data_IF_344805597798
#
_entry.id   IF_344805597798
#
_cell.length_a   1.000
_cell.length_b   1.000
_cell.length_c   1.000
_cell.angle_alpha   90.00
_cell.angle_beta   90.00
_cell.angle_gamma   90.00
#
_symmetry.space_group_name_H-M   'P 1'
#
loop_
_entity.id
_entity.type
_entity.pdbx_description
1 polymer ?
#
# COMPACT_ATOMS: atom_id res chain seq x y z
N UNK A 1 -12.30 11.35 -14.25
CA UNK A 1 -11.28 10.42 -13.84
C UNK A 1 -11.53 9.30 -12.99
N UNK A 2 -11.65 7.76 -13.29
CA UNK A 2 -11.88 6.82 -12.28
C UNK A 2 -10.92 6.42 -12.03
N UNK A 3 -10.68 7.20 -10.05
CA UNK A 3 -9.99 6.50 -9.32
C UNK A 3 -9.62 4.91 -9.41
N UNK A 4 -9.21 4.38 -10.23
CA UNK A 4 -8.55 2.71 -10.15
C UNK A 4 -8.44 2.70 -8.85
N UNK A 5 -9.21 1.90 -8.11
CA UNK A 5 -9.01 1.34 -6.50
C UNK A 5 -7.66 1.10 -6.41
N UNK A 6 -7.07 0.38 -7.52
CA UNK A 6 -5.41 -0.69 -7.32
C UNK A 6 -4.59 0.28 -8.35
N UNK A 7 -4.01 1.51 -7.78
CA UNK A 7 -2.82 1.69 -8.65
C UNK A 7 -1.89 0.88 -9.04
N UNK A 8 -0.98 1.18 -10.40
CA UNK A 8 -0.17 0.13 -10.96
C UNK A 8 0.81 -0.03 -10.03
N UNK A 9 1.03 -1.34 -9.46
CA UNK A 9 1.92 -1.85 -8.77
C UNK A 9 1.65 -2.28 -7.33
N UNK A 10 0.13 -1.97 -7.29
CA UNK A 10 -0.11 -2.82 -6.09
C UNK A 10 -0.19 -4.15 -5.60
N UNK A 11 0.20 -5.05 -4.76
CA UNK A 11 0.24 -6.22 -4.31
C UNK A 11 -0.40 -6.87 -3.61
N UNK A 12 -1.58 -7.94 -4.33
CA UNK A 12 -2.54 -7.93 -3.23
C UNK A 12 -1.61 -9.18 -1.65
N UNK A 13 -1.86 -8.77 -0.98
CA UNK A 13 -0.93 -10.23 0.32
C UNK A 13 -1.82 -10.99 0.52
N UNK A 14 -0.92 -12.36 0.55
CA UNK A 14 -1.70 -13.48 0.82
C UNK A 14 -2.05 -14.05 1.92
N UNK A 15 -3.18 -14.38 2.27
CA UNK A 15 -3.90 -14.71 3.55
C UNK A 15 -5.00 -13.44 3.85
N UNK A 16 -5.06 -12.23 3.10
CA UNK A 16 -6.17 -11.51 3.52
C UNK A 16 -6.92 -11.33 1.82
N UNK A 17 -8.13 -10.82 2.35
CA UNK A 17 -9.39 -10.69 1.09
C UNK A 17 -9.03 -9.87 0.65
N UNK A 18 -9.01 -8.65 1.12
CA UNK A 18 -9.14 -7.20 0.87
C UNK A 18 -7.38 -6.38 0.68
N UNK A 19 -6.72 -6.91 1.28
CA UNK A 19 -5.53 -6.52 1.81
C UNK A 19 -4.43 -6.34 0.33
N UNK A 20 -3.89 -4.80 0.38
CA UNK A 20 -2.74 -4.55 -0.82
C UNK A 20 -1.32 -3.92 -0.16
N UNK A 21 -0.47 -4.28 -1.12
CA UNK A 21 0.74 -3.49 -0.77
C UNK A 21 1.45 -2.72 -1.88
N UNK A 22 1.09 -1.00 -1.66
CA UNK A 22 1.83 -0.41 -3.11
C UNK A 22 3.00 0.30 -2.81
N UNK A 23 4.59 0.52 -3.28
CA UNK A 23 5.62 1.03 -3.06
C UNK A 23 5.51 1.90 -3.71
N UNK A 24 5.37 3.22 -2.96
CA UNK A 24 5.54 4.50 -3.42
C UNK A 24 6.68 5.40 -3.34
N UNK A 25 7.97 5.67 -3.82
CA UNK A 25 8.84 6.21 -3.58
C UNK A 25 9.53 4.91 -2.58
N UNK A 26 10.11 5.92 -1.29
CA UNK A 26 11.14 5.25 -0.40
C UNK A 26 9.68 4.73 0.52
N UNK A 27 8.90 4.83 0.43
CA UNK A 27 7.65 4.34 1.05
C UNK A 27 6.72 3.12 1.08
N UNK A 28 6.68 2.32 1.71
CA UNK A 28 5.27 0.89 1.72
C UNK A 28 4.12 1.45 2.62
N UNK A 29 3.28 1.19 1.71
CA UNK A 29 2.05 1.54 2.12
C UNK A 29 0.99 0.11 1.79
N UNK A 30 0.23 -0.26 2.66
CA UNK A 30 -0.38 -1.53 3.00
C UNK A 30 -2.33 -0.95 2.98
N UNK A 31 -2.72 -0.77 2.25
CA UNK A 31 -4.05 -0.62 1.51
C UNK A 31 -5.46 -1.65 2.00
N UNK A 32 -6.50 -1.15 2.28
CA UNK A 32 -7.53 -2.01 2.27
C UNK A 32 -8.89 -1.19 1.62
N UNK A 33 -9.47 -2.01 0.73
CA UNK A 33 -10.73 -1.58 0.01
C UNK A 33 -12.23 -2.43 0.97
N UNK A 34 -12.83 -1.53 1.33
CA UNK A 34 -14.46 -2.14 1.77
C UNK A 34 -15.46 -1.40 1.38
N UNK A 35 -15.90 -2.12 1.10
CA UNK A 35 -17.66 -1.78 0.59
C UNK A 35 -17.84 0.13 -0.17
N UNK A 36 -16.33 -0.03 -1.31
CA UNK A 36 -16.16 1.48 -1.25
C UNK A 36 -15.34 2.83 -1.21
N UNK A 37 -15.50 1.72 0.47
CA UNK A 37 -14.16 2.91 1.25
C UNK A 37 -12.84 2.26 0.91
N UNK A 38 -11.66 3.41 0.86
CA UNK A 38 -10.51 2.68 0.72
C UNK A 38 -9.76 2.87 2.23
N UNK A 39 -9.59 2.61 2.95
CA UNK A 39 -8.41 2.57 4.16
C UNK A 39 -6.97 2.43 3.90
N UNK A 40 -6.44 3.37 3.95
CA UNK A 40 -4.90 3.47 3.69
C UNK A 40 -4.33 3.49 5.16
N UNK A 41 -3.75 2.30 5.00
CA UNK A 41 -2.28 2.22 6.70
C UNK A 41 -1.01 2.39 6.34
N UNK A 42 -0.74 3.83 6.59
CA UNK A 42 1.26 3.68 6.26
C UNK A 42 1.90 2.86 6.76
N UNK A 43 1.99 1.68 6.87
CA UNK A 43 3.06 0.87 7.36
C UNK A 43 4.90 1.14 7.85
N UNK A 44 5.02 1.71 6.88
CA UNK A 44 6.93 2.69 6.82
C UNK A 44 7.00 3.11 5.98
N UNK A 45 7.75 4.41 6.64
CA UNK A 45 8.38 5.50 6.03
C UNK A 45 10.06 4.99 6.02
N UNK A 46 10.92 4.81 5.17
CA UNK A 46 11.86 4.59 4.99
C UNK A 46 12.68 5.20 4.17
N UNK A 47 13.84 5.87 4.25
CA UNK A 47 14.45 6.81 3.90
C UNK A 47 15.43 5.70 3.79
N UNK A 48 16.16 5.51 2.07
CA UNK A 48 17.16 4.81 2.13
C UNK A 48 18.55 5.00 2.76
N UNK A 49 18.85 5.79 3.24
CA UNK A 49 19.98 6.03 4.15
C UNK A 49 19.91 5.79 5.68
N UNK A 50 18.65 5.69 6.00
CA UNK A 50 18.41 4.66 7.35
C UNK A 50 17.90 3.77 7.88
N UNK A 51 18.30 2.82 6.83
CA UNK A 51 17.83 0.92 7.29
C UNK A 51 19.13 0.46 7.06
N UNK A 52 20.37 0.74 7.96
CA UNK A 52 21.14 0.53 8.43
C UNK A 52 21.75 1.27 9.51
N UNK A 53 20.93 0.98 11.07
CA UNK A 53 21.68 0.99 12.13
C UNK A 53 21.14 0.01 13.07
#
# INVERSE_FOLDING_TARGET
>A
MKEEPHPHGSIKLKGSENTFRLRVGVYRIIYEVHNNELVVLIISISHRKDAYR
#
